data_IF_674267526355
#
_entry.id   IF_674267526355
#
_cell.length_a   1.000
_cell.length_b   1.000
_cell.length_c   1.000
_cell.angle_alpha   90.00
_cell.angle_beta   90.00
_cell.angle_gamma   90.00
#
_symmetry.space_group_name_H-M   'P 1'
#
loop_
_entity.id
_entity.type
_entity.pdbx_description
1 polymer ?
#
# COMPACT_ATOMS: atom_id res chain seq x y z
N UNK A 1 0.39 -0.48 -21.24
CA UNK A 1 0.21 0.40 -20.24
C UNK A 1 1.16 0.26 -18.75
N UNK A 2 1.27 -1.18 -18.40
CA UNK A 2 1.91 -1.39 -17.01
C UNK A 2 3.49 -1.75 -17.59
N UNK A 3 3.87 -1.34 -19.13
CA UNK A 3 5.06 -1.02 -19.21
C UNK A 3 5.75 0.25 -19.03
N UNK A 4 4.47 1.31 -19.13
CA UNK A 4 4.66 2.63 -18.68
C UNK A 4 5.19 3.28 -18.05
N UNK A 5 5.36 2.85 -16.45
CA UNK A 5 5.33 2.91 -15.07
C UNK A 5 6.45 1.89 -14.43
N UNK A 6 7.21 1.73 -15.59
CA UNK A 6 9.09 0.49 -15.04
C UNK A 6 9.45 1.05 -13.45
N UNK A 7 9.22 1.98 -12.80
CA UNK A 7 9.22 2.41 -11.09
C UNK A 7 8.59 1.86 -10.49
N UNK A 8 7.30 1.34 -10.58
CA UNK A 8 6.27 0.59 -9.97
C UNK A 8 7.37 -0.57 -9.71
N UNK A 9 7.86 -1.61 -10.55
CA UNK A 9 8.49 -2.87 -10.60
C UNK A 9 9.28 -2.68 -8.82
N UNK A 10 10.16 -1.62 -8.93
CA UNK A 10 11.38 -1.38 -7.61
C UNK A 10 10.54 -1.31 -6.19
N UNK A 11 8.84 -0.93 -6.35
CA UNK A 11 8.42 -0.41 -4.86
C UNK A 11 8.18 -1.54 -3.99
N UNK A 12 8.73 -1.26 -2.99
CA UNK A 12 8.02 -2.60 -1.81
C UNK A 12 7.79 -1.99 -0.67
N UNK A 13 6.15 -1.98 -0.12
CA UNK A 13 5.90 -2.06 0.84
C UNK A 13 5.94 -2.67 2.33
N UNK A 14 5.95 -2.24 3.41
CA UNK A 14 6.35 -2.85 4.72
C UNK A 14 4.92 -2.17 4.68
N UNK A 15 4.33 -3.07 5.99
CA UNK A 15 3.66 -2.56 7.00
C UNK A 15 3.99 -2.90 8.41
N UNK A 16 4.16 -2.33 9.52
CA UNK A 16 4.77 -2.19 10.74
C UNK A 16 3.18 -2.39 11.38
N UNK A 17 2.86 -3.50 12.00
CA UNK A 17 1.58 -3.90 12.74
C UNK A 17 2.28 -4.27 13.82
N UNK A 18 1.85 -3.21 15.51
CA UNK A 18 1.77 -3.83 16.77
C UNK A 18 0.53 -3.83 17.73
N UNK A 19 0.89 -4.58 18.62
CA UNK A 19 -0.01 -4.53 19.48
C UNK A 19 0.42 -4.43 21.20
N UNK A 20 0.17 -3.02 21.60
CA UNK A 20 1.27 -2.36 22.41
C UNK A 20 1.38 -4.02 23.94
N UNK A 21 2.59 -3.34 24.19
CA UNK A 21 3.31 -5.19 25.38
C UNK A 21 3.05 -6.29 24.61
N UNK A 22 3.08 -6.35 23.02
CA UNK A 22 3.31 -7.79 22.23
C UNK A 22 4.19 -7.86 21.68
N UNK A 23 4.78 -8.64 20.77
CA UNK A 23 5.72 -8.46 19.65
C UNK A 23 5.27 -7.92 18.48
N UNK A 24 5.59 -6.62 17.82
CA UNK A 24 5.46 -5.97 16.78
C UNK A 24 6.31 -6.63 15.65
N UNK A 25 5.38 -6.63 14.72
CA UNK A 25 5.55 -7.37 13.02
C UNK A 25 5.38 -6.73 11.64
N UNK A 26 6.11 -7.11 10.80
CA UNK A 26 6.17 -6.49 9.62
C UNK A 26 5.76 -7.62 7.82
N UNK A 27 4.87 -6.91 7.44
CA UNK A 27 4.67 -7.65 6.53
C UNK A 27 4.89 -6.60 5.16
N UNK A 28 5.54 -7.54 4.73
CA UNK A 28 6.30 -7.52 3.32
C UNK A 28 5.36 -7.89 1.79
N UNK A 29 5.13 -6.81 0.82
CA UNK A 29 4.24 -6.43 -0.13
C UNK A 29 5.20 -6.18 -1.77
N UNK A 30 5.09 -6.73 -2.58
CA UNK A 30 5.80 -6.63 -3.83
C UNK A 30 4.87 -6.12 -4.60
N UNK A 31 5.28 -5.25 -5.53
CA UNK A 31 4.31 -5.21 -7.11
C UNK A 31 3.65 -6.00 -7.36
N UNK A 32 2.58 -5.86 -7.86
CA UNK A 32 1.71 -7.70 -8.46
C UNK A 32 1.64 -6.50 -9.60
N UNK A 33 0.83 -5.52 -10.13
CA UNK A 33 0.49 -4.90 -11.26
C UNK A 33 0.10 -3.86 -11.40
N UNK A 34 -0.75 -3.55 -12.22
CA UNK A 34 -1.46 -1.83 -12.35
C UNK A 34 -2.78 -1.77 -13.34
N UNK A 35 -3.79 -1.85 -12.76
CA UNK A 35 -5.13 -1.36 -13.74
C UNK A 35 -5.53 0.04 -13.96
N UNK A 36 -5.35 0.39 -15.19
CA UNK A 36 -6.05 1.87 -15.71
C UNK A 36 -7.56 2.15 -15.73
N UNK A 37 -8.02 0.82 -15.32
CA UNK A 37 -9.23 1.08 -15.73
C UNK A 37 -10.32 0.42 -14.36
N UNK A 38 -10.55 1.47 -13.70
CA UNK A 38 -11.08 1.10 -12.15
C UNK A 38 -11.76 2.86 -12.06
N UNK A 39 -13.08 2.54 -12.05
CA UNK A 39 -13.59 3.72 -11.82
C UNK A 39 -13.64 4.57 -10.91
N UNK A 40 -12.69 4.30 -9.94
CA UNK A 40 -12.64 4.92 -8.55
C UNK A 40 -11.41 5.61 -8.14
N UNK A 41 -10.32 5.87 -9.33
CA UNK A 41 -9.12 6.98 -8.91
C UNK A 41 -9.09 8.14 -10.04
N UNK A 42 -9.98 9.05 -10.15
CA UNK A 42 -9.59 10.53 -10.78
C UNK A 42 -9.97 10.92 -9.39
N UNK A 43 -8.39 11.24 -8.38
CA UNK A 43 -8.89 11.38 -7.35
C UNK A 43 -8.36 13.11 -7.51
N UNK A 44 -8.44 13.93 -8.88
CA UNK A 44 -7.86 15.28 -9.15
C UNK A 44 -9.25 15.46 -10.59
N UNK A 45 -10.36 14.72 -10.03
CA UNK A 45 -11.58 15.13 -11.63
C UNK A 45 -11.20 14.23 -12.78
N UNK A 46 -11.60 13.96 -13.93
CA UNK A 46 -12.04 13.80 -15.21
C UNK A 46 -11.87 15.14 -15.55
N UNK A 47 -10.78 15.88 -15.93
CA UNK A 47 -10.90 17.09 -16.91
C UNK A 47 -11.67 16.53 -18.21
N UNK A 48 -12.67 16.87 -18.41
CA UNK A 48 -13.16 16.29 -19.85
C UNK A 48 -12.96 16.83 -21.21
N UNK A 49 -12.39 18.22 -20.94
CA UNK A 49 -12.06 19.27 -22.16
C UNK A 49 -10.28 18.91 -22.51
N UNK A 50 -9.97 18.19 -21.84
CA UNK A 50 -8.66 17.96 -22.49
C UNK A 50 -8.30 16.63 -23.01
N UNK A 51 -8.19 16.69 -24.37
CA UNK A 51 -8.04 15.58 -24.87
C UNK A 51 -6.63 15.21 -25.22
N UNK A 52 -6.13 15.47 -24.28
CA UNK A 52 -4.54 15.10 -24.06
C UNK A 52 -4.45 14.14 -22.17
N UNK A 53 -6.07 14.05 -22.02
CA UNK A 53 -6.09 14.13 -20.29
C UNK A 53 -6.33 12.32 -20.00
N UNK A 54 -5.51 11.83 -20.82
CA UNK A 54 -4.67 10.02 -20.86
C UNK A 54 -4.16 10.23 -19.31
N UNK A 55 -4.87 11.16 -18.38
CA UNK A 55 -3.74 10.74 -17.10
C UNK A 55 -3.24 9.65 -16.68
N UNK A 56 -2.18 9.52 -16.67
CA UNK A 56 -1.37 8.52 -16.22
C UNK A 56 -1.20 8.45 -14.68
N UNK A 57 -2.06 9.27 -13.97
CA UNK A 57 -2.55 9.91 -12.82
C UNK A 57 -3.63 9.14 -12.62
N UNK A 58 -4.14 8.20 -13.21
CA UNK A 58 -5.81 7.23 -13.26
C UNK A 58 -5.24 6.13 -13.19
N UNK A 59 -5.02 5.04 -12.16
CA UNK A 59 -5.65 3.75 -11.80
C UNK A 59 -4.83 3.40 -10.45
N UNK A 60 -5.28 2.28 -10.56
CA UNK A 60 -4.45 1.15 -8.80
C UNK A 60 -3.30 0.69 -9.27
N UNK A 61 -2.36 0.70 -8.59
CA UNK A 61 -0.89 -0.38 -8.50
C UNK A 61 -1.51 -1.69 -7.26
N UNK A 62 -1.19 -2.36 -7.66
CA UNK A 62 -1.66 -3.76 -6.65
C UNK A 62 -0.57 -4.54 -5.95
N UNK A 63 -0.40 -4.57 -5.05
CA UNK A 63 0.99 -5.26 -4.27
C UNK A 63 0.29 -6.38 -3.37
N UNK A 64 1.06 -7.40 -3.53
CA UNK A 64 0.51 -8.83 -2.84
C UNK A 64 2.28 -9.50 -2.05
N UNK A 65 1.55 -9.99 -1.29
CA UNK A 65 2.31 -10.26 0.11
C UNK A 65 3.52 -11.07 -0.60
N UNK A 66 4.88 -10.69 -0.23
CA UNK A 66 6.55 -11.57 -1.14
C UNK A 66 6.19 -13.26 -0.70
N UNK A 67 5.25 -13.70 0.49
CA UNK A 67 5.30 -14.90 1.08
C UNK A 67 3.72 -14.79 1.42
N UNK A 68 3.46 -15.87 2.05
CA UNK A 68 2.18 -15.91 2.87
C UNK A 68 2.61 -15.77 4.14
N UNK A 69 1.78 -14.80 4.52
CA UNK A 69 2.41 -14.26 6.07
C UNK A 69 0.92 -14.63 7.04
N UNK A 70 1.54 -15.47 8.26
CA UNK A 70 0.58 -15.08 9.41
C UNK A 70 0.96 -14.46 10.51
N UNK A 71 0.25 -13.64 11.17
CA UNK A 71 0.74 -13.34 12.11
C UNK A 71 -0.37 -14.10 14.06
N UNK A 72 0.44 -14.05 14.96
CA UNK A 72 -0.54 -14.27 16.25
C UNK A 72 -0.20 -12.98 16.71
N UNK A 73 -1.36 -12.57 17.37
CA UNK A 73 -1.60 -11.42 18.28
C UNK A 73 -2.00 -11.93 19.40
N UNK A 74 -1.75 -11.52 20.55
CA UNK A 74 -2.32 -12.01 21.88
C UNK A 74 -3.48 -11.56 22.06
N UNK A 75 -4.55 -12.13 22.58
CA UNK A 75 -6.07 -12.08 22.62
C UNK A 75 -6.33 -12.32 24.47
N UNK A 76 -6.28 -11.33 25.57
CA UNK A 76 -6.60 -10.99 26.54
C UNK A 76 -7.60 -10.42 26.37
N UNK A 77 -8.70 -10.04 27.59
CA UNK A 77 -9.71 -9.16 27.90
C UNK A 77 -9.32 -7.86 28.23
N UNK A 78 -7.97 -7.44 28.50
CA UNK A 78 -7.10 -6.05 28.45
C UNK A 78 -6.16 -5.83 27.71
N UNK A 79 -5.86 -6.85 26.40
CA UNK A 79 -5.22 -6.31 25.60
C UNK A 79 -5.70 -5.32 23.99
N UNK A 80 -4.93 -4.32 23.67
CA UNK A 80 -5.36 -3.76 22.78
C UNK A 80 -5.70 -4.23 21.18
N UNK A 81 -6.49 -4.30 20.20
CA UNK A 81 -6.59 -5.06 19.53
C UNK A 81 -5.13 -4.66 18.47
N UNK A 82 -4.57 -5.30 17.74
CA UNK A 82 -3.14 -5.15 16.26
C UNK A 82 -3.42 -3.86 15.72
N UNK A 83 -2.77 -2.92 15.66
CA UNK A 83 -3.14 -1.64 15.42
C UNK A 83 -2.27 -1.45 14.19
N UNK A 84 -2.48 -0.60 13.12
CA UNK A 84 -1.10 -0.70 11.89
C UNK A 84 -0.67 0.85 12.02
N UNK A 85 0.43 0.62 12.43
CA UNK A 85 1.27 1.36 13.44
C UNK A 85 2.22 2.46 12.01
N UNK A 86 2.75 1.86 10.88
CA UNK A 86 3.81 2.46 10.17
C UNK A 86 3.37 1.46 8.71
N UNK A 87 3.18 2.45 7.35
CA UNK A 87 3.68 2.26 6.40
C UNK A 87 4.81 2.81 5.90
N UNK A 88 5.66 1.63 5.45
CA UNK A 88 6.98 2.72 4.72
C UNK A 88 7.21 2.06 3.27
N UNK A 89 7.85 2.57 2.38
CA UNK A 89 8.14 2.11 1.29
C UNK A 89 9.49 2.10 0.91
N UNK A 90 10.41 1.02 0.35
CA UNK A 90 11.45 0.78 -0.03
C UNK A 90 12.42 0.97 1.30
N UNK A 91 11.49 0.51 2.94
CA UNK A 91 12.35 0.58 3.60
C UNK A 91 12.53 1.93 3.99
N UNK A 92 12.10 3.27 3.52
CA UNK A 92 12.53 4.43 3.88
C UNK A 92 11.17 4.87 4.78
N UNK A 93 11.87 4.89 6.21
CA UNK A 93 10.95 5.33 7.44
C UNK A 93 10.70 6.38 7.97
N UNK A 94 11.63 7.21 6.77
CA UNK A 94 11.19 8.98 7.18
C UNK A 94 9.93 9.72 6.98
N UNK A 95 8.73 9.03 6.27
CA UNK A 95 7.38 9.52 5.59
C UNK A 95 6.40 8.60 6.56
N UNK A 96 5.52 9.05 7.18
CA UNK A 96 4.33 8.55 7.75
C UNK A 96 3.21 8.33 6.56
N UNK A 97 3.01 7.75 6.30
CA UNK A 97 1.77 7.43 5.24
C UNK A 97 0.16 6.98 5.83
N UNK A 98 -0.08 6.62 7.27
CA UNK A 98 -1.30 6.75 8.41
C UNK A 98 -1.86 8.15 8.50
N UNK A 99 -3.01 8.25 8.49
CA UNK A 99 -3.74 9.66 8.60
C UNK A 99 -4.43 9.34 9.99
#
# INVERSE_FOLDING_TARGET
LAQNLPWLRNIKLHLSIDQEGFRGIEAKFRFAGWSGSTRSLCPFGRNTDDPDATSFHAGIADFVPTTRQKFNFHQSTLDPPPVLRRISVNGDESREYIS
#
